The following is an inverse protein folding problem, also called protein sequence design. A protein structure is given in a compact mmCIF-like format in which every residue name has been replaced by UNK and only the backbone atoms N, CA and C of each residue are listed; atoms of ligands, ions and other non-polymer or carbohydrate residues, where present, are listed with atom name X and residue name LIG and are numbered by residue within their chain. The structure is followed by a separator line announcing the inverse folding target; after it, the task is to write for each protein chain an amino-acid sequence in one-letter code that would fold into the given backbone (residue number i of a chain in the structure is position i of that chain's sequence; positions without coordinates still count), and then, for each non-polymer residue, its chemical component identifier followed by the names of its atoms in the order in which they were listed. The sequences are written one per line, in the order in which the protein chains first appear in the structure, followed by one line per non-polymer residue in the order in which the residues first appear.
data_IF_245844731628
#
_entry.id   IF_245844731628
#
_cell.length_a   1.000
_cell.length_b   1.000
_cell.length_c   1.000
_cell.angle_alpha   90.00
_cell.angle_beta   90.00
_cell.angle_gamma   90.00
#
_symmetry.space_group_name_H-M   'P 1'
#
loop_
_entity.id
_entity.type
_entity.pdbx_description
1 polymer ?
#
# COMPACT_ATOMS: atom_id res chain seq x y z
N UNK A 1 -58.56 43.50 60.77
CA UNK A 1 -58.08 44.01 59.63
C UNK A 1 -56.83 42.23 58.99
N UNK A 2 -57.20 41.80 58.04
CA UNK A 2 -56.69 40.17 57.66
C UNK A 2 -55.52 40.40 57.22
N UNK A 3 -54.36 39.81 57.05
CA UNK A 3 -53.93 39.27 55.86
C UNK A 3 -53.06 38.30 56.06
N UNK A 4 -53.52 36.87 56.02
CA UNK A 4 -52.40 35.48 56.22
C UNK A 4 -51.09 36.34 54.49
N UNK A 5 -49.89 35.92 54.97
CA UNK A 5 -49.19 35.83 53.48
C UNK A 5 -48.52 34.21 53.45
N UNK A 6 -49.64 33.12 52.92
CA UNK A 6 -48.82 32.32 52.78
C UNK A 6 -48.92 32.40 51.03
N UNK A 7 -47.73 31.91 50.96
CA UNK A 7 -46.74 31.80 49.66
C UNK A 7 -47.80 30.54 49.32
N UNK A 8 -47.87 30.49 47.84
CA UNK A 8 -48.42 29.61 46.64
C UNK A 8 -47.29 28.80 46.41
N UNK A 9 -47.04 27.20 47.39
CA UNK A 9 -46.81 26.45 46.76
C UNK A 9 -46.91 25.68 45.56
N UNK A 10 -46.46 26.05 44.84
CA UNK A 10 -46.62 25.69 42.83
C UNK A 10 -45.26 24.75 42.31
N UNK A 11 -46.49 23.90 42.23
CA UNK A 11 -45.58 22.48 41.65
C UNK A 11 -45.84 22.48 40.10
N UNK A 12 -44.97 22.57 39.20
CA UNK A 12 -45.89 22.69 37.81
C UNK A 12 -44.68 20.90 37.52
N UNK A 13 -45.55 20.25 36.80
CA UNK A 13 -44.73 19.03 36.08
C UNK A 13 -45.17 19.00 34.50
N UNK A 14 -43.73 19.44 33.49
CA UNK A 14 -43.82 19.72 32.21
C UNK A 14 -43.48 18.20 31.78
N UNK A 15 -44.17 17.88 31.46
CA UNK A 15 -43.63 16.52 30.25
C UNK A 15 -43.78 17.06 28.78
N UNK A 16 -42.96 16.78 28.13
CA UNK A 16 -42.48 17.33 26.37
C UNK A 16 -42.69 16.23 26.20
N UNK A 17 -44.16 15.73 25.39
CA UNK A 17 -43.68 14.38 24.00
C UNK A 17 -43.78 15.42 22.80
N UNK A 18 -42.57 14.91 22.57
CA UNK A 18 -41.81 15.61 20.79
C UNK A 18 -42.68 14.49 19.99
N UNK A 19 -43.89 14.89 19.35
CA UNK A 19 -44.44 14.06 17.99
C UNK A 19 -43.74 14.11 16.89
N UNK A 20 -42.89 12.97 15.91
CA UNK A 20 -41.39 13.48 15.39
C UNK A 20 -42.57 13.56 13.69
N UNK A 21 -43.86 13.45 13.89
CA UNK A 21 -44.91 13.46 12.82
C UNK A 21 -45.36 14.26 11.97
N UNK A 22 -45.38 15.52 12.39
CA UNK A 22 -46.07 16.84 11.87
C UNK A 22 -45.18 17.39 10.69
N UNK A 23 -45.91 17.09 9.25
CA UNK A 23 -46.01 17.71 7.87
C UNK A 23 -44.68 17.60 6.83
N UNK A 24 -43.60 18.38 7.36
CA UNK A 24 -42.45 18.56 6.69
C UNK A 24 -40.88 17.51 7.19
N UNK A 25 -41.23 16.95 8.45
CA UNK A 25 -40.46 16.21 9.14
C UNK A 25 -40.23 14.69 8.09
N UNK A 26 -41.39 14.12 7.95
CA UNK A 26 -41.74 13.57 6.57
C UNK A 26 -40.93 13.51 5.74
N UNK A 27 -40.70 14.31 5.17
CA UNK A 27 -39.47 14.38 3.58
C UNK A 27 -38.21 14.61 4.00
N UNK A 28 -37.90 15.66 5.16
CA UNK A 28 -36.48 15.56 5.59
C UNK A 28 -36.05 13.85 5.97
N UNK A 29 -37.25 13.42 6.90
CA UNK A 29 -36.61 11.68 6.88
C UNK A 29 -36.91 11.11 5.87
N UNK A 30 -37.47 11.03 5.12
CA UNK A 30 -37.47 10.23 3.69
C UNK A 30 -36.18 10.58 2.48
N UNK A 31 -35.99 12.02 2.74
CA UNK A 31 -34.88 12.39 2.34
C UNK A 31 -33.28 11.99 2.93
N UNK A 32 -33.64 12.11 4.20
CA UNK A 32 -32.30 11.25 5.26
C UNK A 32 -32.30 10.13 4.85
N UNK A 33 -33.14 9.02 4.66
CA UNK A 33 -33.46 7.89 4.40
C UNK A 33 -32.78 7.26 3.03
N UNK A 34 -33.71 8.10 2.10
CA UNK A 34 -32.79 8.34 0.92
C UNK A 34 -31.63 8.38 0.81
N UNK A 35 -31.01 9.45 1.28
CA UNK A 35 -29.15 9.85 1.57
C UNK A 35 -28.55 8.19 1.85
N UNK A 36 -29.46 7.58 3.08
CA UNK A 36 -28.28 6.71 3.80
C UNK A 36 -28.50 5.44 2.63
N UNK A 37 -29.66 5.36 1.97
CA UNK A 37 -29.63 4.23 0.80
C UNK A 37 -28.63 4.37 -0.22
N UNK A 38 -28.46 5.61 -0.26
CA UNK A 38 -27.83 6.34 -1.64
C UNK A 38 -26.19 5.90 -1.16
N UNK A 39 -25.69 6.43 -0.11
CA UNK A 39 -24.26 6.60 0.87
C UNK A 39 -24.13 4.75 1.05
N UNK A 40 -24.93 4.12 1.04
CA UNK A 40 -25.00 2.27 1.57
C UNK A 40 -24.26 1.67 0.32
N UNK A 41 -25.23 2.10 -0.73
CA UNK A 41 -25.15 1.80 -2.22
C UNK A 41 -23.81 1.81 -3.05
N UNK A 42 -23.03 3.63 -1.99
CA UNK A 42 -21.92 3.76 -3.10
C UNK A 42 -20.83 3.53 -2.23
N UNK A 43 -20.94 2.99 -1.05
CA UNK A 43 -20.27 2.22 0.10
C UNK A 43 -20.28 0.67 -0.83
N UNK A 44 -21.17 0.06 -0.60
CA UNK A 44 -21.04 -1.25 -1.72
C UNK A 44 -20.04 -0.98 -3.12
N UNK A 45 -20.44 0.21 -3.92
CA UNK A 45 -19.88 0.14 -5.14
C UNK A 45 -18.21 0.63 -4.92
N UNK A 46 -17.94 0.94 -4.16
CA UNK A 46 -16.51 1.73 -3.37
C UNK A 46 -15.45 0.16 -2.72
N UNK A 47 -16.65 -0.57 -2.16
CA UNK A 47 -15.82 -2.00 -1.71
C UNK A 47 -15.28 -3.05 -2.86
N UNK A 48 -16.55 -2.87 -4.08
CA UNK A 48 -16.22 -3.69 -5.23
C UNK A 48 -15.08 -3.20 -6.25
N UNK A 49 -15.20 -1.55 -6.52
CA UNK A 49 -13.86 -1.14 -6.87
C UNK A 49 -12.41 -1.51 -6.20
N UNK A 50 -12.41 -1.71 -5.13
CA UNK A 50 -11.12 -1.67 -4.34
C UNK A 50 -10.89 -3.04 -4.26
N UNK A 51 -12.45 -4.09 -4.39
CA UNK A 51 -11.65 -5.67 -4.73
C UNK A 51 -10.74 -5.77 -5.79
N UNK A 52 -11.43 -5.08 -7.09
CA UNK A 52 -10.96 -4.98 -8.23
C UNK A 52 -9.50 -4.63 -8.83
N UNK A 53 -9.68 -3.24 -7.68
CA UNK A 53 -8.06 -3.05 -7.63
C UNK A 53 -6.93 -3.49 -7.36
N UNK A 54 -7.57 -4.12 -6.24
CA UNK A 54 -6.50 -4.60 -5.42
C UNK A 54 -6.15 -5.97 -6.04
N UNK A 55 -7.18 -7.20 -6.52
CA UNK A 55 -6.97 -7.92 -7.87
C UNK A 55 -6.28 -7.67 -8.68
N UNK A 56 -6.54 -6.76 -9.52
CA UNK A 56 -5.56 -5.60 -10.50
C UNK A 56 -4.11 -5.75 -10.38
N UNK A 57 -4.24 -4.96 -9.35
CA UNK A 57 -2.22 -4.84 -8.58
C UNK A 57 -2.10 -5.95 -8.51
N UNK A 58 -2.48 -7.16 -7.79
CA UNK A 58 -1.82 -8.46 -7.41
C UNK A 58 -1.30 -9.09 -8.12
N UNK A 59 -2.39 -9.42 -9.71
CA UNK A 59 -1.86 -10.25 -11.01
C UNK A 59 -0.72 -9.04 -11.45
N UNK A 60 -0.76 -7.62 -11.62
CA UNK A 60 0.26 -6.82 -12.32
C UNK A 60 1.65 -7.49 -11.33
N UNK A 61 1.70 -7.47 -9.69
CA UNK A 61 2.65 -7.22 -8.94
C UNK A 61 3.30 -9.09 -9.20
N UNK A 62 2.37 -9.85 -9.35
CA UNK A 62 3.05 -11.25 -9.99
C UNK A 62 3.92 -11.35 -10.72
N UNK A 63 3.28 -10.77 -11.97
CA UNK A 63 3.78 -10.64 -13.46
C UNK A 63 5.33 -9.88 -12.97
N UNK A 64 5.43 -8.52 -12.58
CA UNK A 64 6.55 -7.96 -12.00
C UNK A 64 7.48 -8.69 -11.76
N UNK A 65 7.53 -9.15 -10.55
CA UNK A 65 7.56 -10.10 -9.16
C UNK A 65 8.30 -11.29 -10.46
N UNK A 66 8.17 -12.14 -10.91
CA UNK A 66 8.50 -12.88 -12.01
C UNK A 66 9.56 -12.24 -12.67
N UNK A 67 9.42 -11.30 -13.61
CA UNK A 67 10.32 -10.64 -14.00
C UNK A 67 11.43 -10.19 -13.49
N UNK A 68 11.26 -9.95 -12.36
CA UNK A 68 12.13 -9.43 -11.62
C UNK A 68 13.07 -10.49 -11.13
N UNK A 69 12.64 -11.80 -10.41
CA UNK A 69 13.24 -13.37 -10.70
C UNK A 69 14.43 -13.35 -11.58
N UNK A 70 13.47 -13.12 -12.93
CA UNK A 70 14.43 -13.68 -14.08
C UNK A 70 15.59 -12.89 -14.16
N UNK A 71 15.49 -11.46 -14.31
CA UNK A 71 16.37 -10.65 -14.52
C UNK A 71 17.36 -10.83 -13.51
N UNK A 72 17.22 -11.08 -11.93
CA UNK A 72 17.89 -11.73 -10.56
C UNK A 72 18.63 -12.97 -11.23
N UNK A 73 18.52 -13.90 -11.63
CA UNK A 73 18.99 -14.97 -12.29
C UNK A 73 19.91 -14.55 -13.49
N UNK A 74 19.47 -13.38 -14.46
CA UNK A 74 20.41 -13.33 -15.34
C UNK A 74 21.92 -12.91 -14.88
N UNK A 75 21.36 -11.77 -13.90
CA UNK A 75 23.03 -11.37 -13.13
C UNK A 75 23.52 -12.62 -12.03
N UNK A 76 23.58 -13.15 -11.55
CA UNK A 76 23.86 -14.47 -11.11
C UNK A 76 24.52 -15.30 -11.98
N UNK A 77 23.91 -15.87 -13.02
CA UNK A 77 24.40 -16.65 -13.79
C UNK A 77 25.39 -16.21 -14.91
N UNK A 78 25.48 -15.06 -15.45
CA UNK A 78 25.41 -14.39 -16.97
C UNK A 78 26.33 -13.23 -16.41
N UNK A 79 25.73 -12.22 -15.74
CA UNK A 79 26.21 -10.80 -15.84
C UNK A 79 27.46 -10.55 -15.10
N UNK A 80 27.36 -11.19 -13.27
CA UNK A 80 28.52 -11.06 -12.55
C UNK A 80 29.95 -12.25 -13.19
N UNK A 81 29.45 -13.52 -13.53
CA UNK A 81 30.23 -14.09 -13.58
C UNK A 81 31.59 -13.74 -14.59
N UNK A 82 30.36 -13.27 -15.70
CA UNK A 82 31.07 -12.47 -16.77
C UNK A 82 32.40 -11.00 -16.32
N UNK A 83 31.51 -10.36 -15.73
CA UNK A 83 32.55 -9.22 -15.26
C UNK A 83 33.50 -9.84 -13.89
N UNK A 84 33.46 -10.84 -13.47
CA UNK A 84 34.50 -11.58 -12.78
C UNK A 84 35.34 -11.97 -13.22
N UNK A 85 35.42 -12.89 -14.49
CA UNK A 85 36.36 -13.52 -15.71
C UNK A 85 37.34 -11.90 -16.09
N UNK A 86 36.42 -10.73 -16.74
CA UNK A 86 37.11 -9.63 -17.00
C UNK A 86 37.91 -9.27 -16.53
N UNK A 87 37.82 -8.67 -14.91
CA UNK A 87 39.04 -8.53 -13.74
C UNK A 87 39.79 -9.28 -13.23
N UNK A 88 39.78 -10.66 -13.47
CA UNK A 88 40.21 -11.82 -13.22
C UNK A 88 41.48 -11.50 -14.22
N UNK A 89 40.96 -11.45 -15.37
CA UNK A 89 42.00 -11.50 -16.94
C UNK A 89 42.77 -9.99 -16.63
N UNK A 90 42.04 -8.90 -16.61
CA UNK A 90 43.01 -7.72 -16.37
C UNK A 90 44.02 -8.03 -15.51
N UNK A 91 43.32 -8.44 -14.17
CA UNK A 91 44.59 -8.50 -13.20
C UNK A 91 45.52 -9.57 -13.42
N UNK A 92 45.90 -10.62 -14.06
CA UNK A 92 46.78 -11.20 -14.68
C UNK A 92 47.49 -10.29 -16.00
N UNK A 93 47.33 -9.45 -16.18
CA UNK A 93 47.41 -8.65 -17.23
C UNK A 93 48.66 -7.21 -16.70
N UNK A 94 48.06 -7.40 -15.76
CA UNK A 94 48.66 -6.23 -14.84
C UNK A 94 50.00 -6.79 -13.81
N UNK A 95 49.58 -8.16 -13.93
CA UNK A 95 50.48 -8.83 -12.95
C UNK A 95 51.97 -9.17 -13.95
N UNK A 96 51.53 -9.28 -15.63
CA UNK A 96 52.42 -9.59 -15.94
C UNK A 96 53.33 -8.16 -16.74
N UNK A 97 52.69 -6.60 -16.15
CA UNK A 97 53.28 -6.29 -16.65
C UNK A 97 52.80 -5.28 -18.23
N UNK A 98 51.22 -6.12 -18.86
CA UNK A 98 51.15 -6.27 -20.03
C UNK A 98 50.38 -4.87 -19.98
N UNK A 99 49.23 -4.95 -18.89
CA UNK A 99 48.27 -4.20 -18.95
C UNK A 99 48.12 -2.58 -17.92
N UNK A 100 47.53 -2.03 -17.87
CA UNK A 100 47.55 -0.55 -17.25
C UNK A 100 46.69 -0.94 -15.58
N UNK A 101 47.19 -0.29 -14.92
CA UNK A 101 46.69 -0.28 -13.66
C UNK A 101 45.28 0.41 -13.71
N UNK A 102 44.79 1.46 -14.40
CA UNK A 102 43.71 1.70 -14.34
C UNK A 102 42.43 1.32 -15.22
N UNK A 103 42.82 -0.05 -16.48
CA UNK A 103 42.26 -0.68 -16.53
C UNK A 103 41.75 -1.59 -15.95
N UNK A 104 42.66 -2.41 -14.93
CA UNK A 104 42.29 -3.11 -13.31
C UNK A 104 41.55 -2.13 -12.49
N UNK A 105 41.56 -1.44 -12.50
CA UNK A 105 40.32 -0.35 -11.55
C UNK A 105 39.32 -0.46 -11.79
N UNK A 106 39.06 -0.17 -13.31
CA UNK A 106 37.85 -0.18 -14.13
C UNK A 106 37.21 -1.23 -14.09
N UNK A 107 37.77 -2.44 -14.33
CA UNK A 107 37.06 -3.83 -14.31
C UNK A 107 36.81 -3.82 -12.89
N UNK A 108 37.48 -3.82 -12.13
CA UNK A 108 37.08 -4.17 -10.56
C UNK A 108 35.86 -3.03 -10.30
N UNK A 109 35.69 -1.89 -10.69
CA UNK A 109 34.82 -0.43 -9.93
C UNK A 109 33.77 -1.20 -11.14
N UNK A 110 33.83 -1.84 -12.22
CA UNK A 110 32.41 -2.20 -12.97
C UNK A 110 32.06 -3.57 -12.22
N UNK A 111 32.79 -4.57 -11.86
CA UNK A 111 32.23 -5.54 -10.93
C UNK A 111 31.56 -5.46 -10.13
N UNK A 112 32.24 -4.49 -8.92
CA UNK A 112 31.62 -4.27 -7.46
C UNK A 112 30.30 -3.27 -7.60
N UNK A 113 30.18 -2.27 -8.53
CA UNK A 113 29.08 -1.66 -8.74
C UNK A 113 28.02 -2.33 -9.33
N UNK A 114 28.22 -3.32 -9.91
CA UNK A 114 27.81 -4.45 -10.70
C UNK A 114 26.48 -5.43 -9.21
N UNK A 115 27.37 -5.66 -8.31
CA UNK A 115 27.07 -6.47 -7.29
C UNK A 115 26.08 -5.80 -6.82
N UNK A 116 26.17 -4.59 -6.13
CA UNK A 116 25.61 -3.53 -5.63
C UNK A 116 24.40 -3.39 -6.27
N UNK A 117 23.83 -3.30 -7.56
CA UNK A 117 23.39 -2.88 -8.17
C UNK A 117 22.36 -4.30 -8.05
N UNK A 118 23.06 -5.58 -8.16
CA UNK A 118 22.20 -6.54 -7.87
C UNK A 118 21.27 -6.56 -6.38
N UNK A 119 22.29 -6.10 -5.39
CA UNK A 119 21.77 -6.46 -3.88
C UNK A 119 20.54 -5.38 -3.90
N UNK A 120 20.43 -4.22 -4.76
CA UNK A 120 19.76 -2.98 -4.59
C UNK A 120 18.38 -4.12 -5.15
N UNK A 121 18.17 -4.56 -6.12
CA UNK A 121 16.89 -5.33 -7.13
C UNK A 121 16.60 -6.75 -6.35
N UNK A 122 18.12 -7.04 -6.03
CA UNK A 122 17.11 -8.37 -4.52
C UNK A 122 16.21 -7.57 -3.83
N UNK A 123 16.93 -6.78 -3.02
CA UNK A 123 15.98 -5.97 -1.99
C UNK A 123 14.96 -5.75 -2.84
N UNK A 124 14.63 -5.00 -3.36
CA UNK A 124 13.32 -4.40 -3.69
C UNK A 124 12.40 -6.05 -4.24
N UNK A 125 12.74 -6.91 -4.76
CA UNK A 125 12.06 -8.20 -5.40
C UNK A 125 11.56 -8.64 -3.77
N UNK A 126 12.44 -9.10 -3.00
CA UNK A 126 12.19 -9.17 -1.27
C UNK A 126 10.44 -8.07 -0.31
N UNK A 127 10.74 -6.45 -0.95
CA UNK A 127 9.76 -6.02 -0.50
C UNK A 127 8.21 -6.23 -1.32
N UNK A 128 8.73 -6.31 -2.48
CA UNK A 128 7.61 -6.70 -3.57
C UNK A 128 6.91 -8.01 -3.23
N UNK A 129 7.89 -9.04 -2.48
CA UNK A 129 7.10 -10.39 -2.48
C UNK A 129 6.41 -10.22 -1.25
N UNK A 130 7.30 -9.41 -0.15
CA UNK A 130 6.21 -9.15 0.86
C UNK A 130 4.78 -8.41 1.00
N UNK A 131 4.79 -7.32 0.56
CA UNK A 131 3.48 -6.54 -0.02
C UNK A 131 2.71 -7.72 -0.39
N UNK A 132 2.80 -8.26 -1.75
CA UNK A 132 2.09 -8.83 -2.02
C UNK A 132 1.47 -10.13 -1.22
N UNK A 133 2.52 -10.81 -0.01
CA UNK A 133 1.46 -12.05 0.57
C UNK A 133 0.83 -11.66 1.63
N UNK A 134 1.36 -9.90 1.81
CA UNK A 134 0.24 -9.06 2.87
C UNK A 134 -1.11 -8.56 2.01
N UNK A 135 -1.05 -8.35 0.85
CA UNK A 135 -2.14 -8.29 0.02
C UNK A 135 -3.13 -9.72 -0.16
N UNK A 136 -2.41 -10.75 -0.46
CA UNK A 136 -2.88 -12.03 -0.85
C UNK A 136 -3.70 -12.55 0.54
N UNK A 137 -3.07 -12.42 1.87
CA UNK A 137 -3.30 -12.56 3.07
C UNK A 137 -4.31 -11.77 3.42
N UNK A 138 -4.72 -10.58 3.41
CA UNK A 138 -6.05 -9.86 3.08
C UNK A 138 -7.11 -10.60 2.74
N UNK A 139 -6.86 -11.02 1.60
CA UNK A 139 -7.89 -11.71 0.44
C UNK A 139 -8.63 -12.77 1.06
N UNK A 140 -7.37 -13.99 1.66
CA UNK A 140 -8.09 -14.70 2.35
C UNK A 140 -9.32 -14.79 3.49
N UNK A 141 -8.66 -13.69 4.48
CA UNK A 141 -9.77 -13.29 5.69
C UNK A 141 -10.89 -12.34 5.65
N UNK A 142 -11.24 -11.71 4.30
CA UNK A 142 -12.56 -11.49 3.56
C UNK A 142 -13.33 -12.84 3.08
#
# INVERSE_FOLDING_TARGET
MTRWTGRPMQFSLMGMMRLPLLGKSTLMNEANASSLLLENEALENQQQVYINEVEGFARSSLVELELKKNQMKLYEEQIIPALRRNFQTMQLGYEQNTEDLFQLFDAWEALNMTQIDYFDQLQKGLQMQAELMKILEIKQND
#
